data_IF_195747774185
#
_entry.id   IF_195747774185
#
_cell.length_a   1.000
_cell.length_b   1.000
_cell.length_c   1.000
_cell.angle_alpha   90.00
_cell.angle_beta   90.00
_cell.angle_gamma   90.00
#
_symmetry.space_group_name_H-M   'P 1'
#
loop_
_entity.id
_entity.type
_entity.pdbx_description
1 polymer ?
#
# COMPACT_ATOMS: atom_id res chain seq x y z
N UNK A 1 -5.62 -9.78 -3.33
CA UNK A 1 -4.25 -9.20 -4.57
C UNK A 1 -3.19 -10.06 -4.72
N UNK A 2 -2.72 -10.07 -6.01
CA UNK A 2 -1.89 -10.72 -6.52
C UNK A 2 -0.47 -10.07 -6.13
N UNK A 3 0.72 -10.71 -5.96
CA UNK A 3 2.20 -10.43 -5.24
C UNK A 3 2.73 -9.66 -6.37
N UNK A 4 1.84 -9.75 -7.41
CA UNK A 4 2.64 -7.93 -8.56
C UNK A 4 1.99 -6.93 -7.70
N UNK A 5 0.73 -6.84 -7.41
CA UNK A 5 -0.15 -5.60 -6.76
C UNK A 5 0.35 -5.07 -5.36
N UNK A 6 0.96 -6.27 -4.76
CA UNK A 6 1.63 -6.32 -3.28
C UNK A 6 3.09 -5.62 -3.09
N UNK A 7 3.74 -5.92 -4.25
CA UNK A 7 5.28 -5.30 -4.19
C UNK A 7 5.13 -4.22 -5.20
N UNK A 8 4.13 -3.47 -6.10
CA UNK A 8 4.26 -2.13 -6.62
C UNK A 8 3.55 -1.25 -5.46
N UNK A 9 2.73 -1.76 -4.85
CA UNK A 9 2.31 -0.48 -3.66
C UNK A 9 3.62 -0.35 -2.49
N UNK A 10 4.33 -1.73 -2.32
CA UNK A 10 5.42 -1.52 -1.40
C UNK A 10 6.67 -0.61 -2.28
N UNK A 11 6.98 -0.17 -4.00
CA UNK A 11 7.61 0.35 -3.88
C UNK A 11 7.12 1.84 -3.78
N UNK A 12 6.03 2.12 -4.87
CA UNK A 12 5.36 3.03 -3.97
C UNK A 12 5.58 3.57 -2.62
N UNK A 13 5.30 2.96 -1.77
CA UNK A 13 5.90 3.36 -0.53
C UNK A 13 6.98 3.59 -0.01
N UNK A 14 7.81 2.85 -0.87
CA UNK A 14 8.91 2.86 -0.59
C UNK A 14 10.22 4.67 -0.59
N UNK A 15 8.92 5.02 -2.09
CA UNK A 15 8.79 6.66 -2.36
C UNK A 15 9.53 6.09 -3.80
N UNK A 16 9.13 5.62 -4.89
CA UNK A 16 8.87 5.40 -6.51
C UNK A 16 7.41 5.73 -6.86
N UNK A 17 7.12 7.33 -6.60
CA UNK A 17 5.89 7.97 -6.97
C UNK A 17 5.75 7.58 -8.16
N UNK A 18 6.50 7.13 -8.90
CA UNK A 18 5.69 6.92 -10.51
C UNK A 18 4.85 6.09 -10.90
N UNK A 19 5.15 5.17 -9.71
CA UNK A 19 3.64 3.92 -9.77
C UNK A 19 2.73 4.46 -9.33
N UNK A 20 2.27 5.52 -8.93
CA UNK A 20 1.26 6.08 -8.14
C UNK A 20 0.01 5.47 -8.20
N UNK A 21 -0.71 5.91 -9.82
CA UNK A 21 -1.88 5.47 -10.60
C UNK A 21 -1.86 4.05 -10.97
N UNK A 22 -0.60 3.32 -10.64
CA UNK A 22 -0.68 1.76 -10.77
C UNK A 22 -1.06 1.16 -9.61
N UNK A 23 -0.71 1.91 -8.72
CA UNK A 23 -0.56 1.49 -7.24
C UNK A 23 -2.11 1.73 -7.07
N UNK A 24 -3.25 2.47 -7.03
CA UNK A 24 -3.87 3.37 -6.98
C UNK A 24 -5.31 1.73 -7.56
N UNK A 25 -4.47 2.31 -9.14
CA UNK A 25 -5.09 0.71 -9.56
C UNK A 25 -5.42 -0.60 -9.06
N UNK A 26 -4.72 -0.86 -8.43
CA UNK A 26 -4.65 -2.03 -7.95
C UNK A 26 -5.18 -2.28 -6.33
N UNK A 27 -5.40 -1.09 -5.58
CA UNK A 27 -6.12 -1.25 -4.40
C UNK A 27 -7.65 -1.33 -4.50
N UNK A 28 -8.23 -0.38 -6.08
CA UNK A 28 -9.27 -0.22 -6.34
C UNK A 28 -9.91 -1.72 -7.08
N UNK A 29 -8.82 -2.60 -7.41
CA UNK A 29 -9.78 -3.16 -8.14
C UNK A 29 -9.60 -5.04 -6.80
N UNK A 30 -8.50 -4.05 -5.75
CA UNK A 30 -8.59 -4.67 -4.23
C UNK A 30 -10.11 -4.92 -3.74
N UNK A 31 -10.41 -3.88 -3.51
CA UNK A 31 -11.95 -3.78 -2.84
C UNK A 31 -13.12 -3.37 -3.68
N UNK A 32 -12.84 -3.87 -4.85
CA UNK A 32 -14.17 -4.61 -5.77
C UNK A 32 -13.77 -5.70 -5.54
N UNK A 33 -13.05 -6.40 -5.36
CA UNK A 33 -12.72 -8.20 -5.28
C UNK A 33 -13.25 -8.53 -3.70
N UNK A 34 -14.02 -7.60 -2.86
CA UNK A 34 -13.85 -7.67 -1.45
C UNK A 34 -12.55 -8.16 -0.94
N UNK A 35 -11.56 -7.75 -0.90
CA UNK A 35 -10.30 -8.19 -0.34
C UNK A 35 -10.02 -7.34 1.48
N UNK A 36 -10.04 -8.40 2.24
CA UNK A 36 -10.01 -7.18 3.80
C UNK A 36 -8.66 -6.92 3.85
N UNK A 37 -8.57 -5.44 5.43
CA UNK A 37 -7.74 -5.13 5.15
C UNK A 37 -6.84 -5.49 5.67
N UNK A 38 -5.88 -5.70 4.51
CA UNK A 38 -4.35 -5.35 5.24
C UNK A 38 -3.57 -4.23 4.90
N UNK A 39 -1.98 -4.37 5.99
CA UNK A 39 -1.52 -2.98 6.06
C UNK A 39 -1.57 -2.36 4.41
N UNK A 40 -1.21 -2.91 3.12
CA UNK A 40 -1.21 -2.80 1.93
C UNK A 40 -2.67 -1.56 1.80
N UNK A 41 -3.42 -2.66 1.77
CA UNK A 41 -5.06 -1.67 1.85
C UNK A 41 -5.19 -0.63 2.50
N UNK A 42 -4.96 -0.18 3.90
CA UNK A 42 -4.77 0.46 4.79
C UNK A 42 -4.04 1.45 4.53
N UNK A 43 -3.06 1.40 3.89
CA UNK A 43 -2.09 2.78 3.47
C UNK A 43 -2.46 3.32 2.52
N UNK A 44 -2.67 2.62 1.10
CA UNK A 44 -3.83 2.65 0.20
C UNK A 44 -5.01 3.53 0.09
N UNK A 45 -5.38 3.21 1.44
CA UNK A 45 -6.86 3.66 1.92
C UNK A 45 -6.49 5.43 2.15
N UNK A 46 -5.58 5.61 2.58
CA UNK A 46 -5.25 7.08 3.35
C UNK A 46 -4.57 7.67 2.01
N UNK A 47 -4.13 7.06 1.03
CA UNK A 47 -3.46 7.32 -0.49
C UNK A 47 -4.30 8.35 -1.33
N UNK A 48 -5.57 6.79 -1.94
CA UNK A 48 -6.68 7.60 -2.62
C UNK A 48 -8.00 8.01 -1.62
N UNK A 49 -7.68 8.47 -0.06
CA UNK A 49 -8.94 9.51 0.22
C UNK A 49 -8.46 10.47 0.25
N UNK A 50 -9.67 11.71 -0.18
CA UNK A 50 -9.75 13.31 -0.49
C UNK A 50 -9.14 13.73 0.67
N UNK A 51 -9.10 13.05 1.79
CA UNK A 51 -9.36 14.28 3.05
C UNK A 51 -7.89 13.05 4.07
N UNK A 52 -7.00 12.63 3.43
CA UNK A 52 -5.78 11.99 4.24
C UNK A 52 -5.45 12.20 5.91
N UNK A 53 -5.81 11.38 6.80
CA UNK A 53 -4.55 11.75 7.96
C UNK A 53 -3.43 11.37 7.45
N UNK A 54 -2.74 12.81 7.51
CA UNK A 54 -0.59 12.69 7.32
C UNK A 54 -0.49 11.63 8.30
N UNK A 55 -0.64 11.84 9.38
CA UNK A 55 -0.17 10.92 10.41
C UNK A 55 -0.23 9.83 10.94
N UNK A 56 -1.63 9.07 10.11
CA UNK A 56 -1.92 7.89 10.05
C UNK A 56 -1.36 7.16 9.00
N UNK A 57 -1.63 7.93 7.55
CA UNK A 57 -0.71 7.57 6.48
C UNK A 57 0.76 7.18 6.77
N UNK A 58 1.43 8.32 7.45
CA UNK A 58 2.92 8.00 7.90
C UNK A 58 3.10 6.31 8.43
N UNK A 59 2.47 6.46 9.64
CA UNK A 59 2.29 4.93 10.15
C UNK A 59 2.32 3.84 9.52
N UNK A 60 1.56 3.43 8.76
CA UNK A 60 0.91 2.55 7.79
C UNK A 60 2.14 2.94 7.06
N UNK A 61 2.52 3.77 6.75
CA UNK A 61 3.60 3.40 5.51
C UNK A 61 4.54 2.78 6.11
N UNK A 62 5.42 3.25 7.03
CA UNK A 62 6.13 2.43 8.01
C UNK A 62 5.97 1.29 8.78
N UNK A 63 4.89 0.85 8.69
CA UNK A 63 4.81 -0.50 9.46
C UNK A 63 5.19 -1.22 8.36
N UNK A 64 4.29 -0.94 6.53
CA UNK A 64 4.59 -1.61 5.67
C UNK A 64 5.90 -1.81 5.18
N UNK A 65 6.80 -0.68 5.32
CA UNK A 65 8.15 -0.98 4.68
C UNK A 65 8.90 -1.72 6.17
N UNK A 66 8.74 -2.11 7.16
CA UNK A 66 8.95 -2.85 8.41
C UNK A 66 8.59 -4.38 7.70
N UNK A 67 7.83 -4.57 7.88
CA UNK A 67 6.91 -5.95 7.21
C UNK A 67 7.70 -6.54 5.95
N UNK A 68 7.96 -5.44 4.95
CA UNK A 68 8.61 -6.42 4.25
C UNK A 68 10.24 -6.29 3.96
N UNK A 69 10.81 -5.18 4.89
CA UNK A 69 12.31 -5.45 5.08
C UNK A 69 12.24 -6.70 6.00
N UNK A 70 11.11 -7.08 7.27
CA UNK A 70 11.84 -8.43 7.80
C UNK A 70 11.41 -9.93 7.29
N UNK A 71 10.72 -9.88 6.44
CA UNK A 71 10.43 -11.01 5.62
C UNK A 71 11.54 -11.15 4.39
N UNK A 72 12.86 -10.63 4.10
CA UNK A 72 13.61 -10.70 3.35
C UNK A 72 14.98 -11.12 4.15
N UNK A 73 14.82 -12.11 5.48
CA UNK A 73 15.51 -12.49 6.26
C UNK A 73 15.50 -14.09 6.66
N UNK A 74 15.09 -14.74 5.43
CA UNK A 74 15.20 -16.12 5.52
C UNK A 74 15.28 -17.02 3.69
#
# INVERSE_FOLDING_TARGET
MTDDDLHLIEKFAAGDHSLRESAIGAYRRALSAGIGENMHMLFMAEVDNSVPDLALRASYRQQLLQATRGGQAT
#
